data_IF_129076211997
#
_entry.id   IF_129076211997
#
_cell.length_a   1.000
_cell.length_b   1.000
_cell.length_c   1.000
_cell.angle_alpha   90.00
_cell.angle_beta   90.00
_cell.angle_gamma   90.00
#
_symmetry.space_group_name_H-M   'P 1'
#
loop_
_entity.id
_entity.type
_entity.pdbx_description
1 polymer ?
#
# COMPACT_ATOMS: atom_id res chain seq x y z
N UNK A 1 15.64 14.68 13.85
CA UNK A 1 15.75 14.80 12.78
C UNK A 1 14.79 16.12 12.44
N UNK A 2 15.37 16.94 11.36
CA UNK A 2 14.34 18.06 10.70
C UNK A 2 13.66 17.00 9.58
N UNK A 3 12.85 17.90 9.02
CA UNK A 3 11.97 17.21 7.83
C UNK A 3 12.44 16.99 6.99
N UNK A 4 14.07 18.09 6.46
CA UNK A 4 14.59 18.40 5.93
C UNK A 4 15.93 16.87 6.19
N UNK A 5 16.41 16.68 7.17
CA UNK A 5 17.00 15.57 6.92
C UNK A 5 16.40 14.35 6.37
N UNK A 6 15.56 13.82 7.00
CA UNK A 6 14.43 12.68 6.66
C UNK A 6 14.45 12.97 4.71
N UNK A 7 14.27 14.12 4.29
CA UNK A 7 13.79 14.16 3.22
C UNK A 7 15.55 13.86 1.95
N UNK A 8 16.62 14.28 2.53
CA UNK A 8 18.04 14.25 2.51
C UNK A 8 18.47 12.66 2.61
N UNK A 9 18.22 11.83 3.90
CA UNK A 9 18.79 10.64 3.84
C UNK A 9 17.78 9.72 2.92
N UNK A 10 16.37 9.75 3.05
CA UNK A 10 15.77 9.61 1.63
C UNK A 10 15.93 9.14 0.56
N UNK A 11 16.11 10.38 0.09
CA UNK A 11 17.14 10.97 -1.56
C UNK A 11 18.46 10.52 -1.70
N UNK A 12 18.88 10.15 -0.75
CA UNK A 12 20.32 9.10 -0.67
C UNK A 12 20.34 7.83 -0.78
N UNK A 13 19.13 6.93 -0.03
CA UNK A 13 18.82 5.56 -0.34
C UNK A 13 18.05 5.32 -2.08
N UNK A 14 18.16 6.53 -2.93
CA UNK A 14 17.91 6.10 -4.17
C UNK A 14 18.88 5.82 -4.77
N UNK A 15 18.66 4.62 -5.59
CA UNK A 15 20.05 4.89 -6.74
C UNK A 15 19.85 4.57 -8.03
N UNK A 16 20.43 4.38 -9.08
CA UNK A 16 20.13 4.52 -10.88
C UNK A 16 18.93 5.37 -11.00
N UNK A 17 18.22 4.36 -12.01
CA UNK A 17 17.15 5.64 -11.92
C UNK A 17 16.51 6.60 -11.61
N UNK A 18 16.15 6.15 -10.13
CA UNK A 18 15.63 6.70 -8.97
C UNK A 18 16.43 8.08 -8.55
N UNK A 19 17.65 7.47 -8.54
CA UNK A 19 18.44 8.50 -8.20
C UNK A 19 18.63 10.09 -8.88
N UNK A 20 18.77 9.75 -10.65
CA UNK A 20 17.86 10.64 -11.37
C UNK A 20 17.16 11.52 -12.04
N UNK A 21 16.09 10.76 -11.81
CA UNK A 21 14.78 11.16 -11.46
C UNK A 21 14.34 11.70 -10.48
N UNK A 22 15.01 11.86 -9.50
CA UNK A 22 14.99 12.85 -8.04
C UNK A 22 15.72 13.84 -8.25
N UNK A 23 16.77 13.77 -9.01
CA UNK A 23 17.80 15.68 -9.06
C UNK A 23 16.30 16.26 -10.45
N UNK A 24 16.38 15.54 -11.51
CA UNK A 24 15.37 16.43 -12.06
C UNK A 24 13.99 17.20 -11.49
N UNK A 25 13.33 15.68 -10.63
CA UNK A 25 12.43 16.39 -9.39
C UNK A 25 12.44 17.76 -8.73
N UNK A 26 13.80 17.41 -7.90
CA UNK A 26 14.24 18.36 -6.77
C UNK A 26 14.43 19.99 -7.56
N UNK A 27 14.25 19.70 -9.10
CA UNK A 27 14.94 21.43 -10.01
C UNK A 27 13.85 21.78 -9.92
N UNK A 28 12.72 20.75 -10.62
CA UNK A 28 11.17 21.78 -10.75
C UNK A 28 10.83 22.41 -9.15
N UNK A 29 10.94 21.13 -8.51
CA UNK A 29 9.71 21.38 -7.01
C UNK A 29 10.34 22.80 -6.25
N UNK A 30 11.90 22.87 -5.99
CA UNK A 30 12.55 23.66 -5.90
C UNK A 30 12.57 25.32 -6.53
N UNK A 31 11.61 25.38 -7.70
CA UNK A 31 12.05 26.58 -8.33
C UNK A 31 11.53 27.85 -7.79
N UNK A 32 11.84 28.90 -7.49
CA UNK A 32 11.26 30.02 -6.64
C UNK A 32 11.86 29.99 -5.05
N UNK A 33 12.54 29.16 -4.92
CA UNK A 33 13.84 28.89 -3.12
C UNK A 33 12.37 27.79 -2.18
N UNK A 34 11.56 27.15 -3.01
CA UNK A 34 10.34 26.56 -2.16
C UNK A 34 11.45 25.36 -1.45
N UNK A 35 11.06 25.00 -0.06
CA UNK A 35 11.78 24.42 0.86
C UNK A 35 11.32 22.68 0.17
N UNK A 36 11.84 21.90 0.28
CA UNK A 36 11.35 20.24 -0.14
C UNK A 36 11.25 19.69 1.03
N UNK A 37 9.55 19.34 1.57
CA UNK A 37 9.91 18.34 2.03
C UNK A 37 9.38 16.73 2.00
N UNK A 38 9.97 16.56 3.25
CA UNK A 38 9.35 15.03 2.91
C UNK A 38 8.20 14.39 2.63
N UNK A 39 7.13 15.18 2.91
CA UNK A 39 5.77 14.45 2.41
C UNK A 39 5.94 14.66 1.03
N UNK A 40 6.07 16.37 0.54
CA UNK A 40 6.58 16.32 -0.91
C UNK A 40 7.52 15.43 -1.72
N UNK A 41 8.41 15.04 -1.47
CA UNK A 41 9.39 13.94 -1.49
C UNK A 41 8.46 12.57 -1.78
N UNK A 42 7.48 11.99 -0.64
CA UNK A 42 6.72 10.59 -0.56
C UNK A 42 5.95 10.76 -1.81
N UNK A 43 5.21 12.31 -2.19
CA UNK A 43 4.07 12.04 -2.96
C UNK A 43 4.63 12.19 -4.05
N UNK A 44 5.47 12.42 -4.82
CA UNK A 44 6.13 12.78 -6.01
C UNK A 44 6.98 11.34 -6.49
N UNK A 45 7.20 10.21 -5.31
CA UNK A 45 7.84 9.17 -5.08
C UNK A 45 7.02 7.99 -5.68
N UNK A 46 5.46 8.54 -4.42
CA UNK A 46 4.34 7.59 -4.87
C UNK A 46 3.63 8.15 -6.38
N UNK A 47 4.09 9.12 -6.86
CA UNK A 47 2.67 9.29 -8.44
C UNK A 47 4.15 8.54 -9.26
N UNK A 48 5.29 8.59 -9.39
CA UNK A 48 6.28 8.03 -10.34
C UNK A 48 6.29 7.07 -10.32
N UNK A 49 6.18 5.97 -9.04
CA UNK A 49 6.69 4.91 -8.75
C UNK A 49 5.42 3.63 -8.55
N UNK A 50 4.21 4.28 -7.73
CA UNK A 50 2.92 3.73 -7.46
C UNK A 50 1.76 4.50 -8.18
N UNK A 51 2.01 4.28 -9.40
CA UNK A 51 1.11 5.41 -10.13
C UNK A 51 -0.58 4.61 -10.37
N UNK A 52 -1.39 5.33 -10.40
CA UNK A 52 -2.77 5.05 -9.94
C UNK A 52 -3.29 3.69 -10.88
N UNK A 53 -3.00 3.35 -12.11
CA UNK A 53 -2.97 1.78 -12.27
C UNK A 53 -2.28 0.52 -11.72
N UNK A 54 -0.76 0.70 -11.24
CA UNK A 54 -0.58 -0.23 -10.24
C UNK A 54 -1.16 -0.12 -8.96
N UNK A 55 -1.91 0.77 -8.55
CA UNK A 55 -2.31 0.88 -6.86
C UNK A 55 -3.58 0.37 -7.24
N UNK A 56 -4.66 0.81 -8.81
CA UNK A 56 -5.98 -0.20 -9.01
C UNK A 56 -5.87 -1.42 -9.13
N UNK A 57 -4.34 -2.07 -9.60
CA UNK A 57 -4.14 -3.43 -9.53
C UNK A 57 -4.26 -3.93 -8.47
N UNK A 58 -3.67 -3.32 -7.39
CA UNK A 58 -3.42 -3.31 -6.00
C UNK A 58 -4.39 -3.66 -5.01
N UNK A 59 -5.61 -2.78 -5.47
CA UNK A 59 -7.33 -2.64 -5.11
C UNK A 59 -7.46 -4.47 -5.69
N UNK A 60 -8.12 -4.24 -7.16
CA UNK A 60 -8.67 -5.46 -7.56
C UNK A 60 -7.90 -6.88 -7.41
N UNK A 61 -6.25 -7.13 -7.12
CA UNK A 61 -5.53 -8.12 -6.31
C UNK A 61 -6.62 -8.46 -5.04
N UNK A 62 -6.40 -7.52 -4.42
CA UNK A 62 -7.38 -7.27 -3.08
C UNK A 62 -8.65 -7.83 -3.10
N UNK A 63 -9.69 -7.70 -3.75
CA UNK A 63 -10.88 -7.76 -4.05
C UNK A 63 -11.32 -9.02 -4.40
N UNK A 64 -10.79 -9.66 -4.92
CA UNK A 64 -10.41 -11.09 -5.61
C UNK A 64 -9.72 -11.83 -4.71
N UNK A 65 -8.79 -11.52 -3.75
CA UNK A 65 -8.19 -12.40 -3.40
C UNK A 65 -8.86 -13.60 -2.56
N UNK A 66 -8.70 -14.62 -2.30
CA UNK A 66 -8.91 -15.68 -2.13
C UNK A 66 -7.55 -16.58 -1.19
N UNK A 67 -7.75 -17.76 -0.17
CA UNK A 67 -6.62 -18.16 0.30
C UNK A 67 -6.19 -19.56 -0.80
N UNK A 68 -6.73 -19.90 -1.46
CA UNK A 68 -6.54 -21.18 -2.47
C UNK A 68 -5.35 -21.93 -1.79
N UNK A 69 -4.26 -22.15 -2.15
CA UNK A 69 -3.79 -22.91 -1.92
C UNK A 69 -2.55 -22.24 -0.64
N UNK A 70 -2.67 -21.47 0.05
CA UNK A 70 -1.53 -20.44 1.04
C UNK A 70 -2.19 -20.89 2.19
N UNK A 71 -1.48 -20.94 3.12
CA UNK A 71 -1.40 -21.66 4.60
C UNK A 71 -2.69 -20.31 5.01
N UNK A 72 -3.61 -20.17 5.89
CA UNK A 72 -3.80 -19.23 6.35
C UNK A 72 -3.53 -18.14 7.28
N UNK A 73 -2.04 -18.26 7.12
CA UNK A 73 -1.20 -17.47 7.50
C UNK A 73 -0.42 -16.65 6.30
N UNK A 74 -0.20 -17.12 5.63
CA UNK A 74 0.16 -16.41 4.09
C UNK A 74 -1.01 -15.93 3.34
N UNK A 75 -2.50 -16.19 3.62
CA UNK A 75 -3.22 -15.44 2.89
C UNK A 75 -3.13 -13.90 3.95
N UNK A 76 -3.42 -14.54 5.44
CA UNK A 76 -3.18 -13.26 6.43
C UNK A 76 -2.65 -11.96 6.04
N UNK A 77 -1.20 -12.68 5.63
CA UNK A 77 0.03 -11.47 5.71
C UNK A 77 -0.15 -10.65 3.98
N UNK A 78 -0.47 -11.79 3.58
CA UNK A 78 -0.84 -11.31 2.19
C UNK A 78 -2.49 -10.16 1.79
N UNK A 79 -3.13 -10.40 2.60
CA UNK A 79 -4.51 -9.85 2.87
C UNK A 79 -4.54 -8.33 3.79
N UNK A 80 -3.55 -8.23 4.51
CA UNK A 80 -3.01 -7.25 5.40
C UNK A 80 -2.19 -6.33 4.22
N UNK A 81 -1.21 -6.49 3.89
CA UNK A 81 -0.52 -5.97 2.75
C UNK A 81 -1.51 -5.62 1.74
N UNK A 82 -1.95 -6.60 1.25
CA UNK A 82 -3.01 -5.58 -0.02
C UNK A 82 -4.62 -4.58 0.81
N UNK A 83 -4.61 -5.06 2.05
CA UNK A 83 -5.55 -3.87 2.35
C UNK A 83 -5.04 -2.59 2.41
N UNK A 84 -3.46 -2.42 2.97
CA UNK A 84 -2.89 -1.24 2.70
C UNK A 84 -3.46 -0.19 2.16
N UNK A 85 -3.85 -0.76 0.74
CA UNK A 85 -4.03 -0.07 -0.53
C UNK A 85 -5.75 0.21 -1.07
N UNK A 86 -6.20 -0.42 -0.06
CA UNK A 86 -7.51 -0.34 0.24
C UNK A 86 -8.07 0.80 1.02
N UNK A 87 -7.81 2.21 1.15
CA UNK A 87 -8.31 2.82 2.52
C UNK A 87 -10.08 3.23 3.09
N UNK A 88 -10.93 2.48 2.02
CA UNK A 88 -12.02 2.00 2.12
C UNK A 88 -12.19 0.99 3.57
N UNK A 89 -11.21 0.47 3.50
CA UNK A 89 -11.27 -1.29 4.53
C UNK A 89 -10.58 -0.46 5.46
N UNK A 90 -9.83 0.28 5.93
CA UNK A 90 -8.44 0.73 7.02
C UNK A 90 -9.63 1.85 7.82
N UNK A 91 -10.54 2.30 7.87
CA UNK A 91 -11.09 3.08 9.19
C UNK A 91 -12.25 2.22 10.17
N UNK A 92 -11.95 2.37 10.88
CA UNK A 92 -12.73 2.21 12.09
C UNK A 92 -14.42 1.45 11.92
N UNK A 93 -15.20 2.07 10.99
CA UNK A 93 -16.44 1.74 10.64
C UNK A 93 -16.31 0.77 9.58
N UNK A 94 -15.43 0.44 8.92
CA UNK A 94 -15.22 -0.73 8.29
C UNK A 94 -14.89 -1.93 8.55
N UNK A 95 -14.46 -1.87 9.58
CA UNK A 95 -13.94 -3.02 11.09
C UNK A 95 -14.30 -4.09 10.50
N UNK A 96 -15.98 -4.16 10.65
CA UNK A 96 -16.60 -5.22 10.53
C UNK A 96 -16.63 -5.90 9.11
N UNK A 97 -16.88 -4.95 7.77
CA UNK A 97 -16.53 -5.25 6.54
C UNK A 97 -15.19 -6.01 6.24
N UNK A 98 -14.07 -5.53 6.58
CA UNK A 98 -12.98 -6.01 6.78
C UNK A 98 -12.77 -7.71 7.19
N UNK A 99 -13.19 -8.08 8.22
CA UNK A 99 -14.11 -9.24 8.26
C UNK A 99 -14.60 -10.08 7.89
N UNK A 100 -15.39 -9.94 7.27
CA UNK A 100 -16.27 -10.26 6.40
C UNK A 100 -15.77 -10.55 5.22
N UNK A 101 -14.71 -9.66 4.60
CA UNK A 101 -14.11 -10.05 3.25
C UNK A 101 -13.07 -10.53 3.92
N UNK A 102 -12.47 -10.99 4.60
CA UNK A 102 -11.07 -11.87 4.99
C UNK A 102 -12.25 -13.51 5.10
N UNK A 103 -13.15 -13.52 6.09
CA UNK A 103 -13.73 -14.48 5.92
C UNK A 103 -14.17 -15.25 4.78
N UNK A 104 -14.76 -14.33 4.36
CA UNK A 104 -15.34 -14.61 2.75
C UNK A 104 -14.23 -15.46 1.66
N UNK A 105 -12.76 -14.92 2.02
CA UNK A 105 -12.13 -15.51 0.84
C UNK A 105 -11.09 -16.84 1.49
N UNK A 106 -12.19 -17.38 2.65
CA UNK A 106 -11.09 -18.35 3.24
C UNK A 106 -11.21 -19.89 2.36
N UNK A 107 -11.06 -20.64 2.86
CA UNK A 107 -11.02 -21.86 2.02
C UNK A 107 -12.46 -22.81 2.67
N UNK A 108 -13.36 -23.39 2.18
CA UNK A 108 -14.06 -24.28 2.86
C UNK A 108 -14.15 -24.73 4.06
N UNK A 109 -12.63 -25.78 4.19
CA UNK A 109 -12.24 -26.34 5.09
C UNK A 109 -12.25 -25.55 6.29
N UNK A 110 -11.89 -24.06 6.03
CA UNK A 110 -11.62 -23.54 7.46
C UNK A 110 -12.63 -22.70 7.84
N UNK A 111 -13.11 -21.71 6.42
CA UNK A 111 -14.75 -21.97 7.45
C UNK A 111 -15.50 -22.60 7.68
N UNK A 112 -15.66 -24.08 7.74
CA UNK A 112 -16.55 -24.96 8.70
C UNK A 112 -16.15 -24.62 10.18
N UNK A 113 -14.45 -24.63 10.25
CA UNK A 113 -14.12 -25.02 11.51
C UNK A 113 -14.01 -23.56 12.36
N UNK A 114 -14.59 -22.42 12.02
CA UNK A 114 -14.59 -21.15 12.60
C UNK A 114 -16.14 -20.90 12.67
N UNK A 115 -16.96 -21.83 12.31
CA UNK A 115 -18.37 -21.66 12.41
C UNK A 115 -18.95 -21.06 11.55
N UNK A 116 -18.53 -20.56 10.62
CA UNK A 116 -18.84 -19.52 9.11
C UNK A 116 -19.48 -20.73 8.20
N UNK A 117 -21.13 -20.38 8.79
CA UNK A 117 -22.13 -21.28 7.87
C UNK A 117 -22.29 -20.59 7.02
N UNK A 118 -22.64 -20.65 5.90
CA UNK A 118 -23.07 -19.52 4.55
C UNK A 118 -24.70 -19.09 4.95
N UNK A 119 -24.59 -17.83 4.91
CA UNK A 119 -26.18 -17.45 5.25
C UNK A 119 -26.76 -16.84 3.46
#
# INVERSE_FOLDING_TARGET
>A
CTEEDKTTLGAYMLREEAKHWWKNARQRLGAGGMMITCEMFKREFWVKYFPADIRNRKVVEFLELKQWNMTVAEYAAKFESLSAFSPNYNTPEAEYDKCVKFESGLRPEVKHLIGFSEI
#
